data_IF_532891980747
#
_entry.id   IF_532891980747
#
_cell.length_a   1.000
_cell.length_b   1.000
_cell.length_c   1.000
_cell.angle_alpha   90.00
_cell.angle_beta   90.00
_cell.angle_gamma   90.00
#
_symmetry.space_group_name_H-M   'P 1'
#
loop_
_entity.id
_entity.type
_entity.pdbx_description
1 polymer ?
#
# COMPACT_ATOMS: atom_id res chain seq x y z
N UNK A 1 17.84 18.01 -27.28
CA UNK A 1 18.26 17.84 -25.88
C UNK A 1 17.15 17.58 -24.87
N UNK A 2 17.81 16.72 -24.00
CA UNK A 2 16.56 16.23 -23.00
C UNK A 2 16.82 18.00 -21.77
N UNK A 3 15.46 18.54 -21.65
CA UNK A 3 15.36 19.50 -20.72
C UNK A 3 16.05 19.15 -19.07
N UNK A 4 17.30 19.93 -18.65
CA UNK A 4 17.97 19.57 -17.34
C UNK A 4 16.72 19.70 -15.84
N UNK A 5 15.80 20.93 -16.21
CA UNK A 5 14.42 21.07 -15.25
C UNK A 5 13.71 20.10 -15.20
N UNK A 6 13.33 19.11 -16.20
CA UNK A 6 12.40 17.82 -16.05
C UNK A 6 13.41 16.57 -16.14
N UNK A 7 14.50 16.65 -15.43
CA UNK A 7 15.43 15.67 -14.63
C UNK A 7 15.88 16.30 -12.97
N UNK A 8 15.86 17.37 -12.84
CA UNK A 8 15.90 17.33 -11.71
C UNK A 8 14.81 16.76 -10.87
N UNK A 9 13.65 17.10 -11.02
CA UNK A 9 12.37 16.89 -10.83
C UNK A 9 11.67 15.11 -10.62
N UNK A 10 12.76 14.79 -11.61
CA UNK A 10 12.30 13.17 -11.96
C UNK A 10 13.43 11.93 -10.01
N UNK A 11 14.74 13.16 -10.35
CA UNK A 11 15.43 12.64 -9.29
C UNK A 11 15.27 12.33 -8.31
N UNK A 12 14.71 13.67 -7.41
CA UNK A 12 13.54 13.68 -6.46
C UNK A 12 13.02 13.18 -6.13
N UNK A 13 11.80 12.82 -7.16
CA UNK A 13 10.42 12.11 -7.30
C UNK A 13 11.42 10.52 -7.28
N UNK A 14 12.15 10.08 -7.41
CA UNK A 14 12.12 8.53 -7.24
C UNK A 14 12.85 8.91 -5.94
N UNK A 15 13.60 9.32 -5.38
CA UNK A 15 14.35 9.47 -3.83
C UNK A 15 12.85 9.71 -2.83
N UNK A 16 11.84 10.18 -3.32
CA UNK A 16 10.68 10.22 -2.70
C UNK A 16 10.40 8.97 -2.41
N UNK A 17 9.75 8.41 -3.59
CA UNK A 17 9.36 7.23 -3.29
C UNK A 17 10.51 5.94 -2.60
N UNK A 18 12.06 6.41 -3.08
CA UNK A 18 12.30 5.45 -2.06
C UNK A 18 12.09 5.50 -0.43
N UNK A 19 12.36 6.60 0.00
CA UNK A 19 11.77 7.12 1.19
C UNK A 19 10.53 6.54 2.17
N UNK A 20 9.82 6.50 1.13
CA UNK A 20 8.34 6.00 1.46
C UNK A 20 8.60 4.28 1.18
N UNK A 21 9.38 3.48 0.64
CA UNK A 21 9.76 2.21 0.61
C UNK A 21 10.08 1.94 2.01
N UNK A 22 11.10 2.65 2.50
CA UNK A 22 11.95 2.42 3.91
C UNK A 22 10.93 2.71 4.82
N UNK A 23 9.77 4.31 4.89
CA UNK A 23 8.68 4.37 5.70
C UNK A 23 8.05 3.05 6.01
N UNK A 24 7.53 2.32 4.48
CA UNK A 24 6.81 1.05 4.84
C UNK A 24 7.03 -0.36 5.37
N UNK A 25 8.28 -0.26 5.70
CA UNK A 25 9.32 -1.14 6.31
C UNK A 25 9.35 -0.97 7.85
N UNK A 26 9.38 -0.13 8.18
CA UNK A 26 9.65 0.21 9.17
C UNK A 26 8.71 0.38 9.70
N UNK A 27 7.27 0.83 9.28
CA UNK A 27 5.70 1.21 9.74
C UNK A 27 5.49 -0.49 10.12
N UNK A 28 5.30 -1.21 9.08
CA UNK A 28 5.49 -2.91 8.93
C UNK A 28 5.56 -3.46 10.15
N UNK A 29 7.07 -3.18 10.59
CA UNK A 29 7.58 -4.06 11.57
C UNK A 29 7.06 -3.43 13.32
N UNK A 30 6.51 -2.30 13.52
CA UNK A 30 6.19 -1.49 14.20
C UNK A 30 4.90 -2.12 14.11
N UNK A 31 4.24 -2.30 13.25
CA UNK A 31 2.36 -2.87 13.30
C UNK A 31 2.52 -4.31 14.14
N UNK A 32 3.78 -5.29 12.98
CA UNK A 32 3.63 -6.64 13.48
C UNK A 32 4.23 -6.83 15.05
N UNK A 33 4.82 -6.08 15.50
CA UNK A 33 4.99 -5.95 16.89
C UNK A 33 4.13 -5.12 17.92
N UNK A 34 3.68 -4.13 17.78
CA UNK A 34 2.19 -3.68 18.17
C UNK A 34 1.01 -4.74 18.41
N UNK A 35 1.09 -5.47 17.03
CA UNK A 35 -0.24 -6.31 17.47
C UNK A 35 0.58 -7.47 18.37
N UNK A 36 1.72 -7.82 18.36
CA UNK A 36 1.41 -8.93 19.76
C UNK A 36 2.27 -8.47 21.03
N UNK A 37 2.07 -7.57 21.20
CA UNK A 37 2.38 -6.83 22.27
C UNK A 37 0.95 -6.16 23.32
N UNK A 38 -0.04 -5.30 22.27
CA UNK A 38 -0.96 -5.09 22.45
C UNK A 38 -1.87 -5.89 23.36
N UNK A 39 -2.31 -5.40 24.89
CA UNK A 39 -3.19 -5.75 25.75
C UNK A 39 -4.42 -4.14 25.97
N UNK A 40 -4.35 -3.11 25.79
CA UNK A 40 -5.07 -2.32 26.28
C UNK A 40 -5.80 -1.73 24.93
N UNK A 41 -6.76 -0.61 25.05
CA UNK A 41 -7.63 0.07 23.86
C UNK A 41 -7.06 0.99 23.98
N UNK A 42 -6.17 1.88 24.48
CA UNK A 42 -4.84 3.57 23.72
C UNK A 42 -3.84 2.75 22.95
N UNK A 43 -3.56 1.48 22.74
CA UNK A 43 -2.47 0.72 22.33
C UNK A 43 -3.19 0.49 20.61
N UNK A 44 -4.81 -0.13 20.78
CA UNK A 44 -5.65 0.08 19.47
C UNK A 44 -5.66 1.21 18.22
N UNK A 45 -5.81 2.54 19.24
CA UNK A 45 -5.50 3.81 18.33
C UNK A 45 -4.32 3.98 17.33
N UNK A 46 -3.13 3.73 18.78
CA UNK A 46 -1.73 3.20 18.22
C UNK A 46 -1.69 2.66 16.40
N UNK A 47 -2.18 1.68 16.55
CA UNK A 47 -2.15 0.82 15.41
C UNK A 47 -2.82 1.63 14.74
N UNK A 48 -4.14 1.28 14.58
CA UNK A 48 -4.70 2.35 13.54
C UNK A 48 -4.19 3.60 12.62
N UNK A 49 -3.67 4.67 13.49
CA UNK A 49 -2.63 5.30 13.30
C UNK A 49 -1.13 4.77 12.23
N UNK A 50 -0.79 3.89 12.44
CA UNK A 50 -0.30 3.20 11.58
C UNK A 50 -0.13 2.85 11.02
N UNK A 51 -1.44 1.52 10.41
CA UNK A 51 -2.48 1.26 9.60
C UNK A 51 -2.74 2.25 8.59
N UNK A 52 -3.01 3.68 9.12
CA UNK A 52 -3.05 5.10 8.45
C UNK A 52 -1.99 5.63 7.45
N UNK A 53 -0.80 5.73 8.10
CA UNK A 53 0.36 6.03 7.78
C UNK A 53 1.03 4.57 6.92
N UNK A 54 0.89 3.49 6.71
CA UNK A 54 1.36 2.73 5.58
C UNK A 54 0.37 2.71 4.25
N UNK A 55 -0.58 3.00 4.79
CA UNK A 55 -1.60 3.08 3.09
C UNK A 55 -1.44 4.40 2.69
N UNK A 56 -0.47 5.32 3.75
CA UNK A 56 -0.24 6.86 2.93
C UNK A 56 0.59 6.73 2.14
N UNK A 57 1.94 6.20 2.66
CA UNK A 57 3.31 5.83 2.25
C UNK A 57 3.26 4.91 0.56
N UNK A 58 1.89 3.75 0.90
CA UNK A 58 2.00 3.01 -0.43
C UNK A 58 1.35 3.31 -1.24
N UNK A 59 0.51 4.32 -0.75
CA UNK A 59 0.10 5.26 -2.13
C UNK A 59 0.92 6.00 -2.72
N UNK A 60 1.31 6.50 -2.12
CA UNK A 60 2.31 7.55 -2.55
C UNK A 60 3.25 7.04 -3.56
N UNK A 61 3.72 5.98 -3.16
CA UNK A 61 4.89 5.28 -4.15
C UNK A 61 3.72 4.54 -5.17
N UNK A 62 2.75 4.45 -5.55
CA UNK A 62 1.90 3.67 -6.16
C UNK A 62 1.76 4.97 -7.13
N UNK A 63 1.48 5.70 -6.75
CA UNK A 63 0.72 7.38 -7.34
C UNK A 63 2.32 7.86 -8.23
N UNK A 64 3.43 7.76 -7.26
CA UNK A 64 4.62 8.52 -8.21
C UNK A 64 5.14 7.64 -9.35
N UNK A 65 5.24 5.87 -8.98
CA UNK A 65 5.36 5.14 -10.11
C UNK A 65 4.64 5.09 -11.23
N UNK A 66 3.31 5.48 -11.01
CA UNK A 66 2.34 6.07 -12.47
C UNK A 66 2.84 6.61 -12.94
N UNK A 67 3.09 8.61 -12.38
CA UNK A 67 3.10 9.70 -13.01
C UNK A 67 4.49 9.76 -13.50
N UNK A 68 5.37 8.86 -12.97
CA UNK A 68 6.88 9.23 -13.30
C UNK A 68 7.74 7.45 -14.15
N UNK A 69 6.83 6.83 -14.50
CA UNK A 69 7.39 5.66 -15.34
C UNK A 69 8.25 4.82 -14.27
N UNK A 70 7.94 5.13 -12.86
CA UNK A 70 9.10 4.42 -11.74
C UNK A 70 8.31 2.93 -11.49
N UNK A 71 9.16 1.72 -11.18
CA UNK A 71 9.03 0.52 -11.21
C UNK A 71 9.15 -0.36 -9.84
N UNK A 72 9.26 0.50 -8.67
CA UNK A 72 9.55 -0.23 -6.74
C UNK A 72 8.78 -0.26 -6.28
N UNK A 73 7.71 -0.98 -6.26
CA UNK A 73 6.60 -1.22 -4.98
C UNK A 73 7.01 -1.82 -3.93
N UNK A 74 6.33 -1.91 -2.97
CA UNK A 74 6.08 -2.79 -1.96
C UNK A 74 6.23 -4.13 -2.65
N UNK A 75 6.72 -4.92 -1.45
CA UNK A 75 7.09 -6.35 -1.38
C UNK A 75 5.36 -6.71 -1.28
N UNK A 76 4.79 -7.88 -2.37
CA UNK A 76 3.62 -8.13 -1.45
C UNK A 76 3.33 -9.08 -0.60
N UNK A 77 4.44 -10.02 -0.25
CA UNK A 77 3.87 -10.90 0.82
C UNK A 77 4.52 -10.44 2.07
N UNK A 78 5.16 -8.89 1.86
CA UNK A 78 5.84 -8.09 3.34
C UNK A 78 3.79 -7.43 3.24
N UNK A 79 3.69 -6.98 2.54
CA UNK A 79 2.66 -5.95 2.74
C UNK A 79 1.16 -6.56 3.23
N UNK A 80 0.83 -8.30 2.45
CA UNK A 80 0.07 -8.93 2.91
C UNK A 80 0.32 -9.33 4.12
N UNK A 81 1.25 -9.50 5.09
CA UNK A 81 1.58 -9.57 6.34
C UNK A 81 1.30 -8.29 7.16
N UNK A 82 1.92 -6.78 6.70
CA UNK A 82 1.37 -6.06 7.15
C UNK A 82 0.03 -5.54 7.74
N UNK A 83 -0.77 -5.82 6.62
CA UNK A 83 -2.22 -6.28 6.27
C UNK A 83 -2.89 -6.85 7.68
N UNK A 84 -1.92 -7.23 8.12
CA UNK A 84 -2.41 -8.77 9.31
C UNK A 84 -3.04 -9.91 8.55
N UNK A 85 -2.72 -10.57 7.60
CA UNK A 85 -3.32 -11.81 6.91
C UNK A 85 -3.17 -13.04 7.94
N UNK A 86 -3.07 -13.76 8.13
CA UNK A 86 -2.59 -15.34 8.34
C UNK A 86 -1.71 -15.77 7.16
N UNK A 87 -0.95 -16.49 7.83
CA UNK A 87 0.33 -17.22 7.44
C UNK A 87 -0.37 -18.23 5.69
N UNK A 88 -1.05 -18.81 6.35
CA UNK A 88 -1.76 -19.69 5.64
C UNK A 88 -3.16 -19.10 3.97
N UNK A 89 -3.73 -17.71 4.42
CA UNK A 89 -4.08 -17.21 3.44
C UNK A 89 -3.14 -16.01 2.49
N UNK A 90 -1.93 -15.40 3.01
CA UNK A 90 -0.55 -15.22 2.33
C UNK A 90 -0.12 -16.43 1.80
N UNK A 91 -0.08 -17.66 1.43
CA UNK A 91 0.50 -18.73 1.05
C UNK A 91 -0.52 -19.30 -0.10
N UNK A 92 -1.79 -18.84 0.10
CA UNK A 92 -2.51 -19.29 -0.76
C UNK A 92 -3.02 -17.74 -1.67
N UNK A 93 -2.95 -16.74 -1.71
CA UNK A 93 -3.46 -15.64 -2.56
C UNK A 93 -2.07 -15.29 -3.18
N UNK A 94 -0.98 -15.54 -2.88
CA UNK A 94 0.58 -15.82 -3.36
C UNK A 94 0.17 -16.54 -4.54
N UNK A 95 -0.49 -17.26 -4.70
CA UNK A 95 -0.29 -18.39 -6.10
C UNK A 95 -1.27 -18.09 -6.65
N UNK A 96 -2.13 -16.90 -6.42
CA UNK A 96 -3.12 -16.26 -7.61
C UNK A 96 -2.72 -14.60 -7.82
N UNK A 97 -2.06 -13.81 -6.73
CA UNK A 97 -1.49 -12.97 -7.11
C UNK A 97 0.33 -12.49 -7.20
N UNK A 98 0.55 -12.44 -7.86
CA UNK A 98 2.44 -11.90 -8.14
C UNK A 98 2.44 -10.89 -7.73
N UNK A 99 2.05 -9.69 -7.81
CA UNK A 99 2.85 -8.56 -7.71
C UNK A 99 1.80 -7.78 -6.66
N UNK A 100 2.34 -7.09 -5.96
CA UNK A 100 1.75 -5.58 -5.48
C UNK A 100 0.56 -4.90 -6.16
N UNK A 101 1.74 -4.32 -7.77
CA UNK A 101 0.53 -3.91 -8.65
C UNK A 101 -1.01 -4.54 -9.18
N UNK A 102 -0.62 -5.98 -9.18
CA UNK A 102 -1.93 -6.82 -9.61
C UNK A 102 -3.07 -6.46 -8.72
N UNK A 103 -2.29 -6.70 -7.41
CA UNK A 103 -3.50 -6.04 -5.90
C UNK A 103 -3.96 -5.17 -6.25
N UNK A 104 -3.47 -3.47 -6.61
CA UNK A 104 -4.34 -2.76 -6.45
C UNK A 104 -4.95 -2.26 -7.85
N UNK A 105 -4.92 -3.15 -8.67
CA UNK A 105 -5.61 -3.19 -9.76
C UNK A 105 -7.16 -3.80 -10.05
N UNK A 106 -6.70 -5.02 -9.18
CA UNK A 106 -7.88 -5.76 -8.90
C UNK A 106 -9.41 -4.85 -8.30
N UNK A 107 -10.41 -4.79 -8.68
CA UNK A 107 -11.49 -4.34 -7.64
C UNK A 107 -11.81 -5.52 -6.42
N UNK A 108 -12.94 -4.76 -6.06
CA UNK A 108 -13.23 -5.35 -4.72
C UNK A 108 -14.11 -6.67 -4.75
N UNK A 109 -14.86 -6.69 -6.29
CA UNK A 109 -15.51 -8.06 -6.30
C UNK A 109 -14.97 -9.17 -6.54
N UNK A 110 -13.70 -8.77 -7.57
CA UNK A 110 -12.70 -10.27 -8.38
C UNK A 110 -12.31 -10.34 -6.67
N UNK A 111 -11.42 -9.45 -6.00
CA UNK A 111 -10.48 -9.35 -4.69
C UNK A 111 -11.25 -10.49 -3.63
N UNK A 112 -12.82 -10.06 -4.00
CA UNK A 112 -13.88 -11.31 -2.47
C UNK A 112 -13.62 -12.65 -3.22
N UNK A 113 -14.19 -12.75 -4.27
CA UNK A 113 -14.26 -14.13 -5.42
C UNK A 113 -12.90 -14.68 -4.74
N UNK A 114 -11.70 -13.82 -5.29
CA UNK A 114 -10.50 -14.86 -4.47
C UNK A 114 -10.74 -15.05 -3.53
N UNK A 115 -10.84 -14.30 -2.47
CA UNK A 115 -10.57 -14.83 -0.83
C UNK A 115 -11.58 -15.74 -0.60
N UNK A 116 -13.61 -15.90 -1.87
CA UNK A 116 -14.08 -17.12 -1.21
C UNK A 116 -13.56 -18.30 -1.58
N UNK A 117 -13.01 -18.36 -3.02
CA UNK A 117 -12.38 -19.84 -3.53
C UNK A 117 -11.17 -20.54 -2.44
N UNK A 118 -10.50 -18.93 -1.71
CA UNK A 118 -9.37 -19.76 -1.40
C UNK A 118 -9.97 -19.60 0.50
N UNK A 119 -11.09 -19.96 0.58
CA UNK A 119 -11.78 -20.41 1.72
C UNK A 119 -11.32 -19.12 2.75
N UNK A 120 -10.83 -18.28 2.70
CA UNK A 120 -10.21 -16.88 3.57
C UNK A 120 -11.23 -16.84 4.77
N UNK A 121 -10.42 -16.33 5.88
CA UNK A 121 -11.63 -16.30 7.12
C UNK A 121 -12.42 -15.04 6.89
N UNK A 122 -13.35 -14.16 7.48
CA UNK A 122 -14.35 -13.47 7.19
C UNK A 122 -13.78 -12.14 7.97
N UNK A 123 -12.16 -12.16 9.04
CA UNK A 123 -11.28 -11.41 9.18
C UNK A 123 -10.32 -11.11 8.23
N UNK A 124 -9.62 -11.89 7.65
CA UNK A 124 -9.15 -11.60 6.40
C UNK A 124 -9.51 -11.29 5.30
N UNK A 125 -10.81 -12.05 4.57
CA UNK A 125 -11.48 -11.03 3.84
C UNK A 125 -11.85 -9.32 4.18
N UNK A 126 -12.81 -9.35 5.41
CA UNK A 126 -12.30 -7.74 5.96
C UNK A 126 -11.06 -6.93 5.76
N UNK A 127 -10.09 -7.49 6.08
CA UNK A 127 -8.67 -6.95 6.77
C UNK A 127 -8.38 -6.12 4.39
N UNK A 128 -8.28 -7.08 3.82
CA UNK A 128 -7.33 -7.31 2.69
C UNK A 128 -8.52 -6.33 1.80
N UNK A 129 -9.91 -6.17 1.69
CA UNK A 129 -10.99 -5.72 1.30
C UNK A 129 -11.05 -4.15 1.51
N UNK A 130 -10.59 -3.74 2.99
CA UNK A 130 -10.85 -2.64 3.20
C UNK A 130 -8.88 -1.84 2.85
N UNK A 131 -8.18 -2.75 2.78
CA UNK A 131 -6.94 -2.26 2.38
C UNK A 131 -6.43 -1.87 1.24
N UNK A 132 -7.48 -2.76 0.34
CA UNK A 132 -7.06 -2.48 -1.41
C UNK A 132 -7.85 -1.07 -1.63
N UNK A 133 -9.19 -1.38 -0.70
CA UNK A 133 -9.86 -0.35 -0.66
C UNK A 133 -9.55 1.25 -0.59
N UNK A 134 -8.95 1.13 0.38
CA UNK A 134 -8.09 2.53 1.03
C UNK A 134 -7.08 2.79 0.14
N UNK A 135 -6.29 2.06 -0.30
CA UNK A 135 -5.75 2.24 -0.97
C UNK A 135 -5.46 2.79 -2.21
N UNK A 136 -6.42 1.90 -2.77
CA UNK A 136 -7.29 2.33 -4.31
C UNK A 136 -8.09 4.32 -3.81
N UNK A 137 -7.96 4.40 -3.08
CA UNK A 137 -8.97 5.76 -2.55
C UNK A 137 -7.56 6.49 -2.41
N UNK A 138 -6.82 6.22 -1.84
CA UNK A 138 -6.07 7.77 -1.62
C UNK A 138 -4.87 7.34 -2.62
N UNK A 139 -4.80 6.46 -3.82
CA UNK A 139 -4.52 6.85 -5.25
C UNK A 139 -4.80 7.67 -6.13
N UNK A 140 -6.03 7.54 -5.74
CA UNK A 140 -6.93 8.46 -6.49
C UNK A 140 -7.09 9.95 -5.91
N UNK A 141 -7.13 9.93 -4.71
CA UNK A 141 -6.64 11.38 -3.80
C UNK A 141 -5.45 12.05 -4.67
N UNK A 142 -4.22 11.40 -4.76
CA UNK A 142 -3.26 11.91 -4.99
C UNK A 142 -3.49 12.39 -5.95
N UNK A 143 -4.27 12.18 -7.44
CA UNK A 143 -4.51 12.53 -8.58
C UNK A 143 -5.31 13.85 -9.05
N UNK A 144 -6.50 14.08 -7.72
CA UNK A 144 -6.54 15.19 -7.60
C UNK A 144 -6.49 16.07 -6.66
N UNK A 145 -5.47 16.15 -6.10
CA UNK A 145 -4.47 16.76 -5.33
C UNK A 145 -3.50 17.71 -6.81
N UNK A 146 -3.66 17.62 -7.87
CA UNK A 146 -2.71 18.52 -8.95
C UNK A 146 -3.94 19.46 -9.24
N UNK A 147 -4.83 20.10 -9.15
CA UNK A 147 -5.00 21.17 -10.33
C UNK A 147 -3.64 22.10 -10.74
N UNK A 148 -4.08 22.06 -11.80
CA UNK A 148 -2.56 22.60 -13.03
C UNK A 148 -1.25 23.49 -12.28
N UNK A 149 -0.72 23.34 -12.50
CA UNK A 149 0.22 24.76 -12.48
C UNK A 149 -0.79 25.75 -13.23
N UNK A 150 -0.84 26.44 -11.83
CA UNK A 150 -1.24 27.38 -11.76
C UNK A 150 -0.75 28.76 -11.93
N UNK A 151 -0.07 28.94 -13.23
CA UNK A 151 1.40 30.11 -13.58
C UNK A 151 0.24 30.79 -12.94
N UNK A 152 0.99 31.82 -11.54
CA UNK A 152 0.48 33.53 -11.45
C UNK A 152 2.53 33.84 -12.05
#
# INVERSE_FOLDING_TARGET
MPNPALQFDRTELLQKAEQSLHAIDIIGRKLIIGRSTCRNPGSELILIQLEAKLIRHASQVCYLNQRYRGTKYPSLNEWLTYVNLLPTEIVAILKCLQTFCVLITMNDKELLDICEKLRFTSDGRRRLRKSSYSLRSYISKWKGYLPGFVHV
#
